data_IF_728830996604
#
_entry.id   IF_728830996604
#
_cell.length_a   1.000
_cell.length_b   1.000
_cell.length_c   1.000
_cell.angle_alpha   90.00
_cell.angle_beta   90.00
_cell.angle_gamma   90.00
#
_symmetry.space_group_name_H-M   'P 1'
#
loop_
_entity.id
_entity.type
_entity.pdbx_description
1 polymer ?
#
# COMPACT_ATOMS: atom_id res chain seq x y z
N UNK A 1 15.87 -19.33 6.85
CA UNK A 1 15.10 -17.80 6.91
C UNK A 1 13.56 -17.53 6.19
N UNK A 2 12.77 -17.06 6.84
CA UNK A 2 11.49 -17.22 6.59
C UNK A 2 11.24 -15.84 6.07
N UNK A 3 10.86 -14.68 4.71
CA UNK A 3 10.07 -13.60 4.54
C UNK A 3 9.35 -13.41 5.56
N UNK A 4 9.29 -11.79 6.31
CA UNK A 4 8.59 -11.43 7.13
C UNK A 4 7.99 -10.36 6.84
N UNK A 5 8.01 -9.53 5.19
CA UNK A 5 7.27 -8.10 4.95
C UNK A 5 8.08 -7.68 3.52
N UNK A 6 7.27 -7.08 2.87
CA UNK A 6 7.16 -6.54 1.75
C UNK A 6 8.88 -6.08 1.72
N UNK A 7 9.33 -5.05 2.36
CA UNK A 7 10.71 -4.46 2.62
C UNK A 7 12.08 -5.27 2.16
N UNK A 8 11.67 -6.53 2.55
CA UNK A 8 12.70 -7.69 2.20
C UNK A 8 13.19 -7.97 0.65
N UNK A 9 14.59 -7.40 0.81
CA UNK A 9 15.19 -7.79 -0.67
C UNK A 9 15.07 -9.14 -1.06
N UNK A 10 15.28 -9.34 -2.76
CA UNK A 10 14.80 -9.04 -3.48
C UNK A 10 13.28 -8.26 -3.29
N UNK A 11 13.06 -7.10 -3.70
CA UNK A 11 11.85 -6.64 -3.46
C UNK A 11 11.02 -7.08 -4.70
N UNK A 12 9.87 -7.02 -4.98
CA UNK A 12 8.44 -7.71 -5.49
C UNK A 12 8.76 -6.48 -6.95
N UNK A 13 8.73 -7.17 -8.34
CA UNK A 13 9.03 -6.45 -9.27
C UNK A 13 7.36 -5.27 -9.14
N UNK A 14 6.31 -6.21 -8.84
CA UNK A 14 5.34 -5.30 -8.73
C UNK A 14 4.90 -4.09 -8.01
N UNK A 15 5.96 -4.33 -6.76
CA UNK A 15 5.67 -3.29 -5.99
C UNK A 15 6.42 -2.16 -6.31
N UNK A 16 7.68 -2.44 -7.01
CA UNK A 16 8.61 -1.40 -7.52
C UNK A 16 7.82 -0.42 -8.57
N UNK A 17 6.85 -1.36 -9.27
CA UNK A 17 6.10 -0.36 -10.72
C UNK A 17 5.53 0.32 -10.09
N UNK A 18 4.60 -0.03 -9.06
CA UNK A 18 3.54 0.43 -8.31
C UNK A 18 3.57 1.45 -7.84
N UNK A 19 4.93 1.27 -6.86
CA UNK A 19 5.51 3.14 -6.54
C UNK A 19 6.08 3.82 -7.51
N UNK A 20 6.59 3.60 -8.71
CA UNK A 20 6.87 3.92 -9.66
C UNK A 20 5.86 5.14 -10.48
N UNK A 21 5.07 4.27 -10.66
CA UNK A 21 3.61 4.59 -11.88
C UNK A 21 2.98 5.76 -10.43
N UNK A 22 3.04 5.50 -9.47
CA UNK A 22 1.62 6.35 -8.28
C UNK A 22 3.61 7.40 -8.25
N UNK A 23 4.31 7.82 -7.96
CA UNK A 23 5.00 8.81 -8.12
C UNK A 23 4.87 9.86 -9.06
N UNK A 24 5.13 9.00 -10.13
CA UNK A 24 4.92 9.72 -11.97
C UNK A 24 3.42 10.31 -11.96
N UNK A 25 2.59 9.82 -11.87
CA UNK A 25 1.02 9.95 -11.60
C UNK A 25 0.76 11.15 -10.69
N UNK A 26 1.56 11.08 -9.40
CA UNK A 26 1.51 12.39 -8.66
C UNK A 26 2.08 13.43 -9.03
N UNK A 27 3.65 13.36 -9.60
CA UNK A 27 4.27 14.48 -10.34
C UNK A 27 3.47 15.02 -11.88
N UNK A 28 2.80 14.49 -12.50
CA UNK A 28 1.96 14.79 -13.61
C UNK A 28 0.44 15.12 -13.23
N UNK A 29 0.52 14.77 -12.01
CA UNK A 29 -0.67 15.87 -11.59
C UNK A 29 -0.65 17.48 -11.10
N UNK A 30 0.06 17.49 -10.55
CA UNK A 30 0.69 18.46 -10.08
C UNK A 30 1.63 19.65 -10.81
N UNK A 31 2.32 19.13 -11.97
CA UNK A 31 2.68 19.69 -12.75
C UNK A 31 2.10 19.68 -14.32
N UNK A 32 1.15 19.02 -14.56
CA UNK A 32 0.76 19.07 -15.92
C UNK A 32 -1.05 19.23 -15.56
N UNK A 33 -1.65 18.64 -14.59
CA UNK A 33 -3.55 18.63 -14.77
C UNK A 33 -3.54 20.01 -14.32
N UNK A 34 -2.93 20.67 -12.64
CA UNK A 34 -3.49 21.09 -11.63
C UNK A 34 -3.01 22.44 -12.27
N UNK A 35 -2.08 22.93 -12.76
CA UNK A 35 -1.69 23.98 -13.32
C UNK A 35 -2.67 24.51 -14.60
N UNK A 36 -3.20 23.95 -15.66
CA UNK A 36 -3.46 23.60 -17.18
C UNK A 36 -5.36 24.01 -16.56
N UNK A 37 -5.97 23.60 -15.71
CA UNK A 37 -7.43 23.53 -15.12
C UNK A 37 -8.11 24.72 -15.51
N UNK A 38 -7.35 26.00 -15.65
CA UNK A 38 -7.98 27.51 -15.98
C UNK A 38 -8.42 28.09 -15.12
N UNK A 39 -8.35 27.59 -14.00
CA UNK A 39 -8.92 28.82 -12.51
C UNK A 39 -8.81 28.29 -11.35
N UNK A 40 -8.31 29.59 -10.92
CA UNK A 40 -7.67 29.58 -9.19
C UNK A 40 -8.47 28.71 -8.38
N UNK A 41 -10.27 29.22 -8.12
CA UNK A 41 -11.02 28.23 -7.32
C UNK A 41 -10.58 26.54 -7.95
N UNK A 42 -10.41 26.15 -9.10
CA UNK A 42 -10.44 24.56 -9.45
C UNK A 42 -8.71 23.96 -8.50
N UNK A 43 -7.93 24.82 -9.27
CA UNK A 43 -6.74 24.66 -8.64
C UNK A 43 -6.38 24.12 -6.93
N UNK A 44 -7.08 25.12 -6.92
CA UNK A 44 -7.22 25.43 -5.09
C UNK A 44 -7.79 23.81 -4.24
N UNK A 45 -9.27 23.96 -5.22
CA UNK A 45 -9.52 22.27 -4.90
C UNK A 45 -8.89 21.13 -5.44
N UNK A 46 -8.64 21.33 -6.54
CA UNK A 46 -8.28 19.76 -6.83
C UNK A 46 -6.68 19.57 -5.45
N UNK A 47 -5.90 20.51 -5.64
CA UNK A 47 -4.55 20.72 -4.79
C UNK A 47 -4.68 20.28 -3.28
N UNK A 48 -6.30 20.90 -2.93
CA UNK A 48 -7.03 20.59 -1.55
C UNK A 48 -7.47 19.17 -1.08
N UNK A 49 -8.21 18.23 -2.34
CA UNK A 49 -8.69 17.25 -2.04
C UNK A 49 -7.22 16.05 -2.62
N UNK A 50 -6.43 16.66 -3.70
CA UNK A 50 -6.25 15.32 -4.05
C UNK A 50 -4.49 14.83 -3.56
N UNK A 51 -4.61 16.23 -2.36
CA UNK A 51 -2.81 16.44 -1.32
C UNK A 51 -3.49 15.08 -0.62
N UNK A 52 -4.39 14.98 0.32
CA UNK A 52 -4.55 14.27 1.76
C UNK A 52 -4.71 12.57 1.15
N UNK A 53 -5.62 12.96 -0.14
CA UNK A 53 -5.84 11.70 -1.17
C UNK A 53 -4.01 10.57 -1.37
N UNK A 54 -3.34 11.35 -1.93
CA UNK A 54 -1.97 11.03 -2.20
C UNK A 54 -0.92 10.64 -0.98
N UNK A 55 -1.45 11.20 0.11
CA UNK A 55 -0.83 11.09 1.26
C UNK A 55 -1.48 9.82 1.99
N UNK A 56 -3.15 9.19 1.52
CA UNK A 56 -3.37 8.49 2.40
C UNK A 56 -3.18 6.85 1.54
N UNK A 57 -3.15 7.17 0.10
CA UNK A 57 -2.45 5.98 -0.58
C UNK A 57 -1.41 5.63 -0.48
N UNK A 58 -0.37 6.76 0.07
CA UNK A 58 1.35 6.70 0.51
C UNK A 58 1.36 5.32 0.91
N UNK A 59 0.70 6.37 2.62
CA UNK A 59 0.56 5.73 3.78
C UNK A 59 0.18 4.08 3.70
N UNK A 60 -0.83 4.16 3.18
CA UNK A 60 -1.61 2.56 2.78
C UNK A 60 -0.89 1.27 2.28
N UNK A 61 0.01 2.13 1.51
CA UNK A 61 1.32 1.42 0.36
C UNK A 61 2.04 1.06 1.80
N UNK A 62 2.92 1.92 2.40
CA UNK A 62 4.22 1.50 3.14
C UNK A 62 3.20 1.05 3.88
N UNK A 63 2.41 0.66 4.60
CA UNK A 63 1.95 0.08 5.94
C UNK A 63 1.29 -1.09 5.31
N UNK A 64 1.17 -1.63 4.10
CA UNK A 64 0.48 -2.75 3.17
C UNK A 64 2.01 -3.59 3.07
N UNK A 65 2.72 -2.99 3.04
CA UNK A 65 3.93 -3.20 2.22
C UNK A 65 4.49 -3.89 3.99
N UNK A 66 4.61 -3.36 4.81
CA UNK A 66 5.26 -3.34 6.27
C UNK A 66 4.66 -4.53 7.09
N UNK A 67 3.03 -4.79 6.60
CA UNK A 67 2.64 -6.09 7.32
C UNK A 67 2.99 -7.43 7.21
N UNK A 68 3.55 -7.89 8.52
CA UNK A 68 3.93 -9.37 8.04
C UNK A 68 2.78 -10.27 8.18
N UNK A 69 2.64 -10.99 6.90
CA UNK A 69 1.31 -12.40 6.82
C UNK A 69 1.29 -13.36 8.51
N UNK A 70 2.66 -13.49 8.74
CA UNK A 70 2.73 -14.28 9.68
C UNK A 70 2.48 -13.08 11.74
N UNK A 71 1.95 -11.86 11.49
CA UNK A 71 1.44 -11.85 12.16
C UNK A 71 0.98 -12.69 13.69
N UNK A 72 1.58 -12.40 14.59
CA UNK A 72 1.04 -13.61 15.91
C UNK A 72 -0.64 -13.01 16.00
N UNK A 73 -1.12 -11.61 15.98
CA UNK A 73 -2.60 -11.41 15.68
C UNK A 73 -3.08 -12.02 14.67
N UNK A 74 -2.76 -12.75 13.93
CA UNK A 74 -2.96 -13.57 12.36
C UNK A 74 -3.07 -14.84 12.70
N UNK A 75 -2.10 -15.22 13.45
CA UNK A 75 -1.81 -16.67 13.41
C UNK A 75 -2.70 -17.23 14.63
N UNK A 76 -2.79 -16.30 15.56
CA UNK A 76 -3.48 -17.04 16.55
C UNK A 76 -4.93 -17.74 16.54
N UNK A 77 -5.64 -17.20 15.26
CA UNK A 77 -6.98 -17.81 14.73
C UNK A 77 -6.75 -18.69 13.93
N UNK A 78 -5.56 -19.03 13.42
CA UNK A 78 -5.49 -20.43 12.66
C UNK A 78 -4.71 -21.74 13.76
N UNK A 79 -4.31 -21.12 14.67
CA UNK A 79 -3.32 -21.85 15.91
C UNK A 79 -4.67 -22.81 15.99
N UNK A 80 -5.82 -22.66 16.63
CA UNK A 80 -6.67 -24.37 17.34
C UNK A 80 -7.70 -25.03 16.03
N UNK A 81 -7.22 -24.26 15.13
CA UNK A 81 -7.90 -24.68 13.42
C UNK A 81 -7.04 -25.94 13.10
N UNK A 82 -5.75 -25.49 13.17
CA UNK A 82 -5.13 -25.97 12.48
C UNK A 82 -4.53 -27.59 13.81
N UNK A 83 -4.25 -27.62 14.52
CA UNK A 83 -4.57 -28.29 15.68
C UNK A 83 -5.74 -29.19 15.63
N UNK A 84 -6.68 -29.25 15.22
CA UNK A 84 -7.98 -29.71 15.36
C UNK A 84 -7.98 -30.74 14.05
N UNK A 85 -7.72 -30.52 12.81
CA UNK A 85 -7.39 -31.04 11.85
C UNK A 85 -6.29 -31.78 12.17
N UNK A 86 -5.46 -31.78 13.11
CA UNK A 86 -4.32 -32.75 12.83
C UNK A 86 -4.93 -33.72 13.80
N UNK A 87 -5.10 -33.47 14.73
CA UNK A 87 -5.87 -34.52 15.83
C UNK A 87 -6.89 -35.61 15.03
N UNK A 88 -8.05 -34.90 13.63
CA UNK A 88 -8.81 -35.46 13.13
C UNK A 88 -8.61 -36.94 12.05
N UNK A 89 -7.29 -36.35 11.40
CA UNK A 89 -6.60 -36.78 10.45
C UNK A 89 -5.59 -38.35 11.23
N UNK A 90 -5.84 -38.38 12.37
CA UNK A 90 -4.94 -39.28 13.40
C UNK A 90 -5.55 -40.43 13.79
#
# INVERSE_FOLDING_TARGET
MVRKHGWQLPAHTFQVVAVTVFCLLVVAFYAFFAPFLGGQIWEYILMGVYSPVAILVFILYVRSTAINPADPGIMYKFGPELMNESREKR
#
